data_IF_366534181152
#
_entry.id   IF_366534181152
#
_cell.length_a   1.000
_cell.length_b   1.000
_cell.length_c   1.000
_cell.angle_alpha   90.00
_cell.angle_beta   90.00
_cell.angle_gamma   90.00
#
_symmetry.space_group_name_H-M   'P 1'
#
loop_
_entity.id
_entity.type
_entity.pdbx_description
1 polymer ?
#
# COMPACT_ATOMS: atom_id res chain seq x y z
N UNK A 1 5.93 12.38 -11.15
CA UNK A 1 6.34 12.83 -9.53
C UNK A 1 6.10 11.97 -8.49
N UNK A 2 6.85 12.06 -7.34
CA UNK A 2 6.22 10.74 -6.48
C UNK A 2 5.79 11.39 -5.10
N UNK A 3 4.78 10.53 -4.82
CA UNK A 3 4.20 11.11 -3.63
C UNK A 3 4.96 11.43 -2.34
N UNK A 4 5.58 9.49 -2.46
CA UNK A 4 6.12 8.99 -1.20
C UNK A 4 5.17 9.17 0.43
N UNK A 5 4.65 9.23 -0.09
CA UNK A 5 3.51 9.04 1.78
C UNK A 5 2.07 8.47 1.33
N UNK A 6 2.05 7.52 0.20
CA UNK A 6 0.76 6.96 0.04
C UNK A 6 0.03 5.89 1.01
N UNK A 7 -1.26 6.59 2.06
CA UNK A 7 -1.40 6.13 2.99
C UNK A 7 -3.15 6.15 2.73
N UNK A 8 -4.11 5.57 3.60
CA UNK A 8 -5.23 5.96 3.45
C UNK A 8 -6.09 7.42 3.93
N UNK A 9 -5.26 7.66 4.86
CA UNK A 9 -5.35 9.04 5.27
C UNK A 9 -5.15 10.07 4.34
N UNK A 10 -4.24 9.96 3.21
CA UNK A 10 -3.80 10.64 1.89
C UNK A 10 -4.86 10.53 0.92
N UNK A 11 -6.14 9.46 1.11
CA UNK A 11 -7.45 8.84 -0.34
C UNK A 11 -8.45 9.17 0.29
N UNK A 12 -8.60 10.69 -0.04
CA UNK A 12 -9.59 10.60 0.10
C UNK A 12 -11.12 10.08 -0.69
N UNK A 13 -12.33 9.85 -0.03
CA UNK A 13 -13.11 9.11 -0.74
C UNK A 13 -14.80 10.16 -0.59
N UNK A 14 -15.47 10.31 -1.65
CA UNK A 14 -16.43 11.74 -1.50
C UNK A 14 -17.60 10.89 -1.85
N UNK A 15 -18.75 11.50 -0.62
CA UNK A 15 -20.06 11.13 -0.87
C UNK A 15 -20.42 10.44 -2.39
N UNK A 16 -20.29 11.32 -3.51
CA UNK A 16 -20.45 10.85 -4.83
C UNK A 16 -19.74 9.85 -5.31
N UNK A 17 -18.79 8.44 -4.52
CA UNK A 17 -17.70 7.70 -5.06
C UNK A 17 -16.28 8.23 -5.79
N UNK A 18 -16.26 9.26 -6.15
CA UNK A 18 -15.14 10.19 -6.25
C UNK A 18 -14.30 10.06 -5.49
N UNK A 19 -12.57 9.33 -5.96
CA UNK A 19 -11.36 9.57 -4.98
C UNK A 19 -10.47 10.54 -5.25
N UNK A 20 -9.84 11.27 -4.60
CA UNK A 20 -9.17 11.92 -4.63
C UNK A 20 -7.81 11.64 -3.35
N UNK A 21 -6.53 11.76 -4.53
CA UNK A 21 -5.18 12.02 -3.63
C UNK A 21 -4.59 13.18 -2.93
N UNK A 22 -4.22 13.34 -1.86
CA UNK A 22 -4.16 14.88 -1.30
C UNK A 22 -2.32 14.35 -0.22
N UNK A 23 -2.11 15.96 -0.50
CA UNK A 23 -0.46 15.23 0.43
C UNK A 23 0.69 15.40 -0.40
N UNK A 24 0.85 15.41 -2.12
CA UNK A 24 1.70 14.94 -2.75
C UNK A 24 3.15 16.02 -2.23
N UNK A 25 3.95 15.11 -1.36
CA UNK A 25 5.53 15.52 -1.35
C UNK A 25 5.63 16.75 -0.53
N UNK A 26 4.55 17.41 0.35
CA UNK A 26 4.60 17.91 1.14
C UNK A 26 5.55 18.29 2.07
N UNK A 27 6.19 16.93 2.67
CA UNK A 27 7.72 16.13 3.49
C UNK A 27 8.82 16.48 2.82
N UNK A 28 9.08 17.70 2.10
CA UNK A 28 10.15 18.38 1.24
C UNK A 28 11.38 18.94 2.13
N UNK A 29 11.00 18.66 3.86
CA UNK A 29 11.92 19.49 4.90
C UNK A 29 12.76 18.31 5.66
N UNK A 30 13.85 17.75 5.61
CA UNK A 30 14.99 17.67 6.50
C UNK A 30 14.64 17.12 7.48
N UNK A 31 15.33 15.75 6.95
CA UNK A 31 15.70 14.27 7.90
C UNK A 31 15.46 13.14 7.63
N UNK A 32 15.77 12.69 6.09
CA UNK A 32 16.19 11.50 5.99
C UNK A 32 17.49 11.35 7.07
N UNK A 33 17.16 11.38 8.24
CA UNK A 33 17.88 10.85 9.10
C UNK A 33 17.70 9.29 9.15
N UNK A 34 18.48 8.59 8.50
CA UNK A 34 18.86 7.01 8.73
C UNK A 34 18.01 6.90 9.86
N UNK A 35 17.46 5.64 9.49
CA UNK A 35 16.96 4.66 10.83
C UNK A 35 18.09 4.70 11.82
N UNK A 36 18.66 4.87 12.28
CA UNK A 36 19.29 5.23 13.14
C UNK A 36 19.61 6.51 14.42
N UNK A 37 19.02 6.36 15.25
CA UNK A 37 19.25 6.46 16.78
C UNK A 37 18.50 6.46 17.76
N UNK A 38 16.76 6.64 17.73
CA UNK A 38 15.90 6.85 19.03
C UNK A 38 15.05 6.59 18.13
N UNK A 39 14.47 5.27 17.19
CA UNK A 39 13.22 4.39 17.25
C UNK A 39 11.76 5.28 17.50
N UNK A 40 11.79 6.16 16.81
CA UNK A 40 10.49 7.22 16.44
C UNK A 40 10.79 7.67 14.89
N UNK A 41 10.26 7.01 14.18
CA UNK A 41 9.02 7.73 12.86
C UNK A 41 7.78 6.88 13.51
N UNK A 42 6.90 7.62 14.19
CA UNK A 42 5.92 6.78 14.69
C UNK A 42 4.60 7.23 13.44
N UNK A 43 4.33 6.52 12.62
CA UNK A 43 3.44 6.11 12.01
C UNK A 43 3.34 5.81 10.72
N UNK A 44 4.20 5.88 10.03
CA UNK A 44 4.41 5.64 8.52
C UNK A 44 4.91 4.24 8.28
N UNK A 45 5.61 3.59 9.44
CA UNK A 45 5.74 2.15 8.85
C UNK A 45 5.13 1.04 8.24
N UNK A 46 4.23 1.18 8.51
CA UNK A 46 3.02 0.28 8.01
C UNK A 46 2.60 0.41 6.67
N UNK A 47 3.06 1.64 6.35
CA UNK A 47 2.82 1.76 4.95
C UNK A 47 3.76 1.77 3.56
N UNK A 48 5.31 2.03 4.21
CA UNK A 48 6.54 1.80 3.67
C UNK A 48 6.95 0.75 3.08
N UNK A 49 7.59 1.09 2.01
CA UNK A 49 7.83 -0.05 0.82
C UNK A 49 9.53 -0.32 1.30
N UNK A 50 9.46 -1.49 0.49
CA UNK A 50 10.49 -2.10 0.99
C UNK A 50 12.56 -1.55 0.76
N UNK A 51 12.64 -0.63 -0.44
CA UNK A 51 13.55 0.47 -0.65
C UNK A 51 13.63 1.44 0.54
N UNK A 52 12.37 2.10 0.60
CA UNK A 52 12.64 3.27 1.43
C UNK A 52 12.73 3.04 2.93
N UNK A 53 12.73 1.29 3.26
CA UNK A 53 12.42 0.67 4.97
C UNK A 53 13.99 0.49 4.66
N UNK A 54 14.87 0.57 3.91
CA UNK A 54 16.42 0.03 3.68
C UNK A 54 16.72 1.17 3.75
N UNK A 55 16.26 2.54 3.73
CA UNK A 55 16.65 3.94 3.55
C UNK A 55 17.32 4.08 1.89
N UNK A 56 16.44 3.46 1.16
CA UNK A 56 16.79 3.95 -0.54
C UNK A 56 15.74 5.04 -0.64
N UNK A 57 16.03 6.35 -1.80
CA UNK A 57 15.24 6.82 -2.23
C UNK A 57 13.55 6.41 -2.38
N UNK A 58 12.91 6.73 -2.52
CA UNK A 58 11.14 6.90 -3.05
C UNK A 58 11.10 6.98 -4.57
N UNK A 59 10.78 5.88 -5.23
CA UNK A 59 10.22 5.84 -6.75
C UNK A 59 9.17 5.74 -6.75
N UNK A 60 8.48 6.37 -7.96
CA UNK A 60 7.25 5.66 -8.57
C UNK A 60 6.73 4.20 -8.30
N UNK A 61 7.50 3.37 -8.24
CA UNK A 61 6.90 1.69 -7.88
C UNK A 61 7.14 2.06 -6.39
N UNK A 62 7.79 2.53 -5.46
CA UNK A 62 7.41 2.59 -4.13
C UNK A 62 5.77 2.74 -3.49
N UNK A 63 5.28 3.96 -4.56
CA UNK A 63 3.90 4.86 -4.17
C UNK A 63 3.06 3.35 -4.66
N UNK A 64 3.37 2.53 -5.76
CA UNK A 64 2.60 1.34 -5.86
C UNK A 64 2.79 0.52 -5.07
N UNK A 65 3.94 0.33 -4.41
CA UNK A 65 3.48 -0.84 -3.39
C UNK A 65 2.85 -0.35 -1.82
N UNK A 66 3.36 1.02 -1.66
CA UNK A 66 2.23 1.60 -0.55
C UNK A 66 0.44 1.21 -0.91
N UNK A 67 0.29 2.08 -2.12
CA UNK A 67 -1.03 1.53 -2.61
C UNK A 67 -1.06 -0.37 -2.46
N UNK A 68 -0.65 -0.86 -3.30
CA UNK A 68 -0.33 -2.45 -2.94
C UNK A 68 -1.03 -2.98 -1.15
N UNK A 69 -0.27 -2.41 -0.29
CA UNK A 69 -0.61 -2.41 0.90
C UNK A 69 -2.11 -1.82 1.98
N UNK A 70 -2.30 -0.66 0.96
CA UNK A 70 -3.86 -0.08 1.20
C UNK A 70 -4.86 -0.94 0.64
N UNK A 71 -4.69 -1.28 -0.55
CA UNK A 71 -5.66 -2.30 -1.46
C UNK A 71 -5.34 -3.62 -0.20
N UNK A 72 -4.71 -4.06 -0.11
CA UNK A 72 -4.38 -5.28 0.81
C UNK A 72 -5.13 -5.03 2.07
N UNK A 73 -5.29 -4.15 2.95
CA UNK A 73 -5.42 -4.12 3.88
C UNK A 73 -7.36 -3.66 3.95
N UNK A 74 -7.51 -3.06 2.49
CA UNK A 74 -8.96 -2.84 2.14
C UNK A 74 -9.84 -4.45 1.66
N UNK A 75 -9.44 -5.07 1.59
CA UNK A 75 -9.60 -6.48 1.09
C UNK A 75 -9.31 -7.34 2.45
N UNK A 76 -8.68 -7.10 3.30
CA UNK A 76 -8.26 -8.42 4.45
C UNK A 76 -9.20 -7.86 5.61
N UNK A 77 -9.38 -6.60 5.86
CA UNK A 77 -9.81 -6.14 7.15
C UNK A 77 -8.30 -5.48 7.82
N UNK A 78 -7.56 -6.12 7.54
CA UNK A 78 -6.10 -5.68 8.00
C UNK A 78 -4.72 -5.49 7.31
N UNK A 79 -4.02 -4.48 7.62
CA UNK A 79 -2.66 -4.63 7.15
C UNK A 79 -1.61 -6.02 7.14
N UNK A 80 -1.18 -6.04 5.98
CA UNK A 80 -0.30 -7.64 5.66
C UNK A 80 0.82 -7.39 6.84
N UNK A 81 1.12 -6.63 7.01
CA UNK A 81 2.42 -6.53 8.69
C UNK A 81 2.14 -5.26 9.68
N UNK A 82 2.08 -6.28 11.16
CA UNK A 82 0.92 -5.08 11.77
C UNK A 82 2.22 -5.88 13.71
N UNK A 83 2.08 -5.17 14.15
CA UNK A 83 2.62 -4.95 15.49
C UNK A 83 3.74 -4.27 16.08
N UNK A 84 3.76 -3.69 17.52
CA UNK A 84 5.17 -3.08 17.99
C UNK A 84 6.31 -3.34 17.39
N UNK A 85 7.37 -3.31 17.99
CA UNK A 85 7.47 -2.01 17.75
C UNK A 85 7.69 -1.45 15.95
N UNK A 86 7.75 -0.06 15.81
CA UNK A 86 7.70 0.33 14.01
C UNK A 86 8.45 -0.01 13.19
N UNK A 87 9.96 -0.22 13.82
CA UNK A 87 10.84 -1.35 13.11
C UNK A 87 10.27 -2.63 12.45
N UNK A 88 10.07 -3.26 13.52
CA UNK A 88 9.30 -4.85 13.31
C UNK A 88 8.89 -4.85 12.13
N UNK A 89 7.75 -3.91 11.94
CA UNK A 89 6.91 -3.94 10.77
C UNK A 89 7.87 -3.15 9.70
N UNK A 90 8.52 -2.43 9.51
CA UNK A 90 9.51 -2.23 8.26
C UNK A 90 10.48 -3.07 8.00
N UNK A 91 11.24 -3.74 9.02
CA UNK A 91 11.47 -5.29 8.85
C UNK A 91 10.72 -6.44 8.05
N UNK A 92 9.77 -6.43 8.67
CA UNK A 92 9.12 -7.28 7.82
C UNK A 92 8.36 -6.77 6.36
N UNK A 93 7.84 -5.89 6.00
CA UNK A 93 8.57 -4.93 4.67
C UNK A 93 9.39 -5.56 3.78
N UNK A 94 10.73 -5.85 4.62
CA UNK A 94 11.92 -6.07 3.45
C UNK A 94 11.85 -7.78 3.77
N UNK A 95 11.73 -8.16 4.58
CA UNK A 95 12.35 -9.55 4.61
C UNK A 95 10.67 -10.42 4.38
N UNK A 96 9.41 -10.37 5.44
CA UNK A 96 8.71 -11.27 5.71
C UNK A 96 7.87 -12.03 4.06
N UNK A 97 7.30 -13.05 3.93
CA UNK A 97 6.47 -12.88 2.72
C UNK A 97 5.30 -12.69 3.20
N UNK A 98 4.39 -11.84 2.01
CA UNK A 98 3.10 -11.10 2.49
C UNK A 98 2.23 -12.44 2.78
N UNK A 99 1.12 -12.24 4.05
CA UNK A 99 0.15 -13.30 3.93
C UNK A 99 -0.91 -13.55 2.66
N UNK A 100 -1.35 -14.61 2.14
CA UNK A 100 -2.16 -14.81 1.10
C UNK A 100 -3.46 -13.60 1.58
N UNK A 101 -4.75 -13.27 0.51
CA UNK A 101 -5.75 -13.32 1.06
C UNK A 101 -6.52 -13.47 1.44
N UNK A 102 -7.65 -13.37 1.63
CA UNK A 102 -8.72 -14.22 2.17
C UNK A 102 -8.80 -14.91 0.74
N UNK A 103 -9.59 -16.08 0.82
CA UNK A 103 -10.48 -16.69 -0.30
C UNK A 103 -11.54 -16.04 -0.74
N UNK A 104 -12.37 -15.50 -0.12
CA UNK A 104 -13.58 -14.68 -0.72
C UNK A 104 -13.00 -13.41 -1.61
N UNK A 105 -11.99 -12.63 -1.74
CA UNK A 105 -11.01 -12.43 -2.77
C UNK A 105 -11.45 -12.56 -3.77
N UNK A 106 -11.71 -12.47 -5.40
CA UNK A 106 -11.59 -13.08 -6.48
C UNK A 106 -9.88 -13.15 -6.55
N UNK A 107 -9.43 -14.13 -7.36
CA UNK A 107 -8.02 -14.85 -7.40
C UNK A 107 -7.38 -13.55 -7.92
N UNK A 108 -7.91 -13.12 -9.44
CA UNK A 108 -7.02 -12.23 -10.20
C UNK A 108 -6.75 -10.83 -9.47
N UNK A 109 -7.52 -10.30 -8.46
CA UNK A 109 -7.73 -9.24 -8.04
C UNK A 109 -6.97 -9.74 -6.73
N UNK A 110 -6.70 -10.34 -6.12
CA UNK A 110 -5.75 -10.66 -5.28
C UNK A 110 -4.43 -11.12 -5.86
N UNK A 111 -4.26 -11.70 -6.84
CA UNK A 111 -2.52 -12.13 -7.42
C UNK A 111 -2.29 -10.08 -7.84
N UNK A 112 -2.83 -9.42 -8.12
CA UNK A 112 -2.56 -8.17 -8.99
C UNK A 112 -1.95 -7.33 -7.65
N UNK A 113 -3.11 -7.27 -6.55
CA UNK A 113 -2.43 -7.10 -4.96
C UNK A 113 -0.94 -7.45 -4.51
N UNK A 114 -1.04 -8.86 -4.59
CA UNK A 114 0.17 -9.35 -4.34
C UNK A 114 1.64 -9.06 -5.19
N UNK A 115 1.27 -8.68 -6.44
CA UNK A 115 2.32 -8.38 -7.30
C UNK A 115 2.84 -6.97 -7.08
N UNK A 116 1.56 -6.05 -6.71
CA UNK A 116 2.12 -4.57 -5.88
C UNK A 116 3.06 -4.67 -4.88
N UNK A 117 2.58 -5.60 -4.03
CA UNK A 117 3.79 -5.97 -2.87
C UNK A 117 4.53 -6.78 -3.02
N UNK A 118 5.25 -7.42 -4.26
CA UNK A 118 6.68 -7.61 -4.28
C UNK A 118 7.66 -6.55 -3.92
N UNK A 119 8.81 -7.79 -3.36
CA UNK A 119 10.05 -6.86 -2.50
C UNK A 119 10.70 -5.85 -3.97
N UNK A 120 10.88 -7.14 -4.45
CA UNK A 120 11.57 -6.21 -6.19
C UNK A 120 10.71 -5.61 -6.44
N UNK A 121 11.26 -4.26 -6.81
CA UNK A 121 10.23 -3.41 -7.87
C UNK A 121 9.84 -3.43 -9.06
N UNK A 122 10.93 -3.96 -9.81
CA UNK A 122 10.74 -4.84 -11.30
C UNK A 122 9.76 -5.58 -10.98
N UNK A 123 9.20 -6.26 -10.16
CA UNK A 123 8.01 -7.40 -10.28
C UNK A 123 6.74 -6.79 -10.02
N UNK A 124 6.78 -5.59 -9.96
CA UNK A 124 5.36 -4.68 -9.69
C UNK A 124 4.97 -4.06 -11.60
N UNK A 125 3.50 -3.59 -11.33
CA UNK A 125 3.55 -2.92 -12.56
C UNK A 125 4.12 -1.45 -12.87
N UNK A 126 5.03 -1.81 -14.28
CA UNK A 126 5.58 -0.92 -14.43
C UNK A 126 5.34 0.68 -13.78
N UNK A 127 3.77 1.20 -14.12
CA UNK A 127 3.52 2.52 -13.68
C UNK A 127 1.86 2.37 -13.02
N UNK A 128 1.06 3.23 -12.78
CA UNK A 128 0.13 3.31 -12.25
C UNK A 128 -1.03 3.50 -13.68
N UNK A 129 -0.34 3.76 -14.90
CA UNK A 129 -1.44 3.80 -15.80
C UNK A 129 -1.38 2.18 -16.30
N UNK A 130 -0.40 1.41 -15.96
CA UNK A 130 -0.33 -0.50 -15.94
C UNK A 130 -1.22 -0.76 -15.12
N UNK A 131 -0.85 -0.22 -14.41
CA UNK A 131 -1.94 -0.77 -13.09
C UNK A 131 -3.57 -0.29 -13.38
N UNK A 132 -3.88 0.83 -13.69
CA UNK A 132 -5.07 1.41 -14.10
C UNK A 132 -5.71 0.66 -14.92
N UNK A 133 -5.02 0.29 -16.34
CA UNK A 133 -4.92 -0.70 -17.25
C UNK A 133 -5.89 -2.27 -16.91
N UNK A 134 -4.71 -2.88 -15.63
CA UNK A 134 -4.76 -4.12 -15.31
C UNK A 134 -6.04 -4.03 -14.34
N UNK A 135 -6.62 -3.12 -13.64
CA UNK A 135 -7.73 -3.05 -13.26
C UNK A 135 -8.63 -2.96 -14.16
N UNK A 136 -8.59 -2.35 -15.06
CA UNK A 136 -9.74 -2.23 -15.81
C UNK A 136 -10.37 -3.04 -16.62
N UNK A 137 -9.44 -4.18 -16.56
CA UNK A 137 -9.31 -5.39 -17.38
C UNK A 137 -10.42 -6.61 -15.95
N UNK A 138 -10.13 -6.47 -14.98
CA UNK A 138 -10.49 -7.01 -14.25
C UNK A 138 -12.10 -6.77 -14.10
N UNK A 139 -12.09 -5.20 -13.80
CA UNK A 139 -13.69 -5.04 -13.26
C UNK A 139 -14.86 -5.73 -14.24
N UNK A 140 -15.09 -5.83 -15.52
CA UNK A 140 -16.70 -6.49 -16.13
C UNK A 140 -16.34 -7.82 -15.75
N UNK A 141 -15.28 -8.59 -14.60
CA UNK A 141 -15.31 -9.76 -14.01
C UNK A 141 -15.77 -9.67 -12.34
N UNK A 142 -15.92 -8.49 -12.10
CA UNK A 142 -15.41 -8.27 -10.79
C UNK A 142 -16.46 -8.24 -10.49
N UNK A 143 -17.92 -8.57 -9.26
CA UNK A 143 -18.89 -8.31 -9.28
C UNK A 143 -19.26 -6.48 -8.99
N UNK A 144 -20.32 -5.85 -9.20
CA UNK A 144 -20.75 -4.73 -8.87
C UNK A 144 -20.73 -4.31 -7.41
N UNK A 145 -21.06 -5.32 -6.62
CA UNK A 145 -21.29 -5.22 -5.05
C UNK A 145 -20.05 -5.34 -4.27
N UNK A 146 -19.06 -5.57 -5.26
CA UNK A 146 -17.73 -5.57 -4.57
C UNK A 146 -17.35 -6.53 -3.40
N UNK A 147 -16.83 -6.87 -2.69
CA UNK A 147 -16.68 -7.56 -1.49
C UNK A 147 -17.40 -6.63 -0.03
N UNK A 148 -18.43 -7.61 -0.09
CA UNK A 148 -19.41 -7.00 1.33
C UNK A 148 -18.94 -6.68 2.19
N UNK A 149 -18.83 -5.25 2.38
CA UNK A 149 -18.00 -4.31 3.92
C UNK A 149 -18.81 -4.90 4.89
N UNK A 150 -18.54 -6.05 5.50
CA UNK A 150 -18.64 -5.83 7.04
C UNK A 150 -18.75 -4.79 8.11
N UNK A 151 -19.72 -3.79 7.90
CA UNK A 151 -19.73 -2.92 8.58
C UNK A 151 -19.92 -3.41 9.95
N UNK A 152 -19.19 -4.14 10.37
CA UNK A 152 -19.98 -3.81 12.60
C UNK A 152 -20.30 -3.16 12.66
N UNK A 153 -21.38 -2.99 12.90
CA UNK A 153 -22.09 -1.83 13.53
C UNK A 153 -21.46 -1.41 14.74
N UNK A 154 -21.30 0.13 15.47
CA UNK A 154 -21.35 0.35 16.84
C UNK A 154 -21.23 -0.33 18.16
#
# INVERSE_FOLDING_TARGET
VVHRDVKPGNILLARSGKVKITDFGVSLASNQKTMTATGMVMGTAQYLSPEQAVGRPATPLSDLYSLGVVAYEALAGKRPFTGPPAVAIAVAHVNDPVPPLPAAVDRKLAALVLRLLSKEPSERPASGEELAALLDQLVPRTPPSGVAVLVSKP
#
